data_IF_317958220310
#
_entry.id   IF_317958220310
#
_cell.length_a   1.000
_cell.length_b   1.000
_cell.length_c   1.000
_cell.angle_alpha   90.00
_cell.angle_beta   90.00
_cell.angle_gamma   90.00
#
_symmetry.space_group_name_H-M   'P 1'
#
loop_
_entity.id
_entity.type
_entity.pdbx_description
1 polymer ?
#
# COMPACT_ATOMS: atom_id res chain seq x y z
N UNK A 1 9.34 7.89 -0.10
CA UNK A 1 7.89 6.86 0.36
C UNK A 1 7.30 6.55 -0.66
N UNK A 2 6.29 7.43 -0.96
CA UNK A 2 5.44 7.00 -2.29
C UNK A 2 6.18 6.16 -3.34
N UNK A 3 7.08 6.48 -3.98
CA UNK A 3 7.84 5.16 -4.87
C UNK A 3 7.86 3.80 -4.44
N UNK A 4 8.97 3.66 -3.32
CA UNK A 4 8.25 2.40 -2.80
C UNK A 4 7.51 1.80 -2.39
N UNK A 5 6.65 3.12 -1.75
CA UNK A 5 4.84 1.82 -1.68
C UNK A 5 4.44 1.27 -2.95
N UNK A 6 4.62 1.93 -3.64
CA UNK A 6 4.25 1.55 -5.17
C UNK A 6 4.96 0.25 -5.73
N UNK A 7 6.32 -0.02 -5.71
CA UNK A 7 7.04 -0.90 -5.63
C UNK A 7 6.72 -2.32 -4.80
N UNK A 8 6.74 -2.00 -3.96
CA UNK A 8 6.31 -3.10 -2.67
C UNK A 8 5.09 -3.54 -3.12
N UNK A 9 3.65 -2.87 -3.20
CA UNK A 9 2.42 -3.34 -3.99
C UNK A 9 2.73 -3.67 -5.52
N UNK A 10 3.57 -3.48 -6.25
CA UNK A 10 3.66 -4.32 -7.43
C UNK A 10 4.32 -5.77 -7.27
N UNK A 11 5.07 -5.62 -6.55
CA UNK A 11 5.94 -7.10 -6.44
C UNK A 11 5.36 -7.86 -5.21
N UNK A 12 3.99 -7.55 -4.74
CA UNK A 12 3.05 -8.57 -4.19
C UNK A 12 1.82 -8.96 -4.84
N UNK A 13 1.52 -7.78 -5.76
CA UNK A 13 0.43 -7.80 -7.33
C UNK A 13 -0.74 -8.21 -6.85
N UNK A 14 -1.60 -8.31 -7.73
CA UNK A 14 -3.12 -7.97 -7.48
C UNK A 14 -3.99 -9.29 -6.86
N UNK A 15 -5.02 -8.95 -5.63
CA UNK A 15 -5.22 -10.11 -4.66
C UNK A 15 -5.56 -8.76 -3.45
N UNK A 16 -5.94 -10.04 -2.56
CA UNK A 16 -6.69 -10.06 -1.43
C UNK A 16 -5.52 -10.92 -0.37
N UNK A 17 -5.49 -10.09 1.12
CA UNK A 17 -4.79 -10.66 1.92
C UNK A 17 -3.21 -9.91 2.25
N UNK A 18 -2.94 -9.29 1.75
CA UNK A 18 -1.92 -7.98 1.73
C UNK A 18 -2.05 -6.91 2.83
N UNK A 19 -1.57 -7.20 4.07
CA UNK A 19 -1.65 -6.26 5.08
C UNK A 19 -0.26 -5.37 4.95
N UNK A 20 -0.54 -4.12 4.57
CA UNK A 20 0.90 -3.46 4.53
C UNK A 20 1.17 -3.16 5.85
N UNK A 21 3.03 -3.21 5.70
CA UNK A 21 3.65 -3.16 7.40
C UNK A 21 4.78 -2.25 6.35
N UNK A 22 5.77 -2.50 7.90
CA UNK A 22 7.49 -2.30 8.35
C UNK A 22 7.59 -3.74 8.59
N UNK A 23 9.09 -3.94 8.31
CA UNK A 23 9.78 -5.23 8.52
C UNK A 23 10.22 -4.93 10.20
N UNK A 24 10.14 -3.42 10.81
CA UNK A 24 10.73 -3.36 11.69
C UNK A 24 9.72 -2.05 12.29
N UNK A 25 10.21 -1.85 14.18
CA UNK A 25 9.54 -0.46 14.55
C UNK A 25 9.99 1.01 14.04
N UNK A 26 9.34 1.78 13.61
CA UNK A 26 10.00 3.35 13.01
C UNK A 26 10.71 3.84 14.10
N UNK A 27 12.12 4.61 13.94
CA UNK A 27 13.14 4.69 14.93
C UNK A 27 12.33 6.48 15.20
N UNK A 28 12.90 6.43 16.56
CA UNK A 28 11.93 7.93 17.33
C UNK A 28 12.29 9.12 16.68
N UNK A 29 13.71 9.26 16.29
CA UNK A 29 14.12 10.33 15.13
C UNK A 29 13.06 10.64 13.72
N UNK A 30 12.65 9.91 13.47
CA UNK A 30 12.12 9.66 11.89
C UNK A 30 10.68 10.73 12.07
N UNK A 31 10.76 11.53 11.26
CA UNK A 31 9.54 12.68 11.29
C UNK A 31 8.32 12.24 11.38
N UNK A 32 6.99 12.42 11.64
CA UNK A 32 5.70 11.94 11.79
C UNK A 32 5.57 12.40 10.48
N UNK A 33 5.26 12.94 9.97
CA UNK A 33 5.30 13.21 8.33
C UNK A 33 5.56 11.93 7.54
N UNK A 34 6.38 11.82 7.12
CA UNK A 34 7.01 10.18 6.36
C UNK A 34 5.83 9.34 6.98
N UNK A 35 5.68 9.19 8.41
CA UNK A 35 4.76 7.74 8.53
C UNK A 35 3.57 8.02 8.13
N UNK A 36 2.93 9.06 8.13
CA UNK A 36 1.53 9.57 7.49
C UNK A 36 1.67 9.60 6.19
N UNK A 37 2.52 10.04 5.25
CA UNK A 37 3.19 9.65 3.55
C UNK A 37 3.13 8.12 3.42
N UNK A 38 3.79 7.35 4.00
CA UNK A 38 3.27 6.09 3.94
C UNK A 38 2.27 5.21 3.94
N UNK A 39 1.54 5.67 4.64
CA UNK A 39 0.04 5.31 5.17
C UNK A 39 -0.76 6.17 3.94
N UNK A 40 -0.83 7.22 3.57
CA UNK A 40 -1.65 7.75 2.79
C UNK A 40 -1.34 7.25 1.32
N UNK A 41 -0.19 6.86 0.81
CA UNK A 41 0.44 6.31 -0.28
C UNK A 41 0.15 4.90 0.00
N UNK A 42 -0.03 4.20 0.93
CA UNK A 42 -0.53 2.81 0.69
C UNK A 42 -2.04 2.56 0.16
N UNK A 43 -2.85 3.50 0.71
CA UNK A 43 -4.29 3.83 0.96
C UNK A 43 -4.70 4.16 -0.66
N UNK A 44 -4.10 5.05 -1.22
CA UNK A 44 -4.34 5.43 -2.41
C UNK A 44 -3.82 4.21 -3.15
N UNK A 45 -2.97 3.91 -3.58
CA UNK A 45 -2.10 3.37 -4.21
C UNK A 45 -2.45 1.67 -4.52
N UNK A 46 -3.15 1.43 -3.27
CA UNK A 46 -3.39 0.04 -3.09
C UNK A 46 -4.76 -0.73 -3.94
N UNK A 47 -5.45 0.46 -3.92
CA UNK A 47 -6.98 0.39 -4.89
C UNK A 47 -6.86 0.05 -6.38
N UNK A 48 -5.96 -0.21 -7.22
CA UNK A 48 -5.26 -0.73 -8.13
C UNK A 48 -4.98 -2.17 -8.08
N UNK A 49 -4.63 -2.71 -7.04
CA UNK A 49 -3.87 -3.74 -6.86
C UNK A 49 -5.60 -4.91 -6.43
N UNK A 50 -7.15 -4.16 -6.00
CA UNK A 50 -7.78 -5.39 -5.27
C UNK A 50 -8.58 -5.42 -6.42
N UNK A 51 -8.62 -7.38 -6.85
CA UNK A 51 -9.30 -7.86 -7.92
C UNK A 51 -10.49 -7.99 -8.13
N UNK A 52 -11.39 -8.19 -6.82
CA UNK A 52 -12.90 -8.24 -6.93
C UNK A 52 -13.34 -6.65 -7.99
N UNK A 53 -12.89 -5.90 -7.54
CA UNK A 53 -13.73 -4.23 -8.36
C UNK A 53 -13.85 -4.68 -9.62
N UNK A 54 -12.80 -5.69 -11.02
CA UNK A 54 -12.96 -5.53 -11.92
C UNK A 54 -14.00 -6.22 -12.48
N UNK A 55 -14.34 -7.34 -11.56
CA UNK A 55 -15.73 -8.43 -11.96
C UNK A 55 -17.34 -8.08 -11.94
N UNK A 56 -17.81 -7.23 -11.31
CA UNK A 56 -18.60 -6.50 -10.78
C UNK A 56 -19.68 -6.01 -12.23
N UNK A 57 -19.06 -5.38 -12.91
CA UNK A 57 -19.82 -4.55 -14.04
C UNK A 57 -19.93 -5.53 -15.58
N UNK A 58 -19.86 -6.52 -15.17
CA UNK A 58 -20.61 -7.30 -16.14
C UNK A 58 -21.66 -8.76 -15.55
N UNK A 59 -22.77 -8.39 -15.26
CA UNK A 59 -23.71 -9.55 -15.27
C UNK A 59 -25.32 -8.11 -15.53
#
# INVERSE_FOLDING_TARGET
IRELVKEMLAQYGPGHGHIANLGHGILPDIPVEHARAFVEAVKEESVRHHTEKLQLHQK
#
